data_IF_896132997847
#
_entry.id   IF_896132997847
#
_cell.length_a   1.000
_cell.length_b   1.000
_cell.length_c   1.000
_cell.angle_alpha   90.00
_cell.angle_beta   90.00
_cell.angle_gamma   90.00
#
_symmetry.space_group_name_H-M   'P 1'
#
loop_
_entity.id
_entity.type
_entity.pdbx_description
1 polymer ?
#
# COMPACT_ATOMS: atom_id res chain seq x y z
N UNK A 1 -24.06 26.64 -2.37
CA UNK A 1 -25.37 26.94 -2.58
C UNK A 1 -26.11 26.10 -1.45
N UNK A 2 -25.63 24.46 -1.64
CA UNK A 2 -26.36 23.74 -0.30
C UNK A 2 -25.96 24.38 1.20
N UNK A 3 -24.79 24.35 1.98
CA UNK A 3 -24.51 25.02 3.00
C UNK A 3 -25.26 26.55 3.30
N UNK A 4 -25.43 27.35 2.19
CA UNK A 4 -26.26 28.90 2.26
C UNK A 4 -27.25 28.62 3.14
N UNK A 5 -28.35 27.77 2.10
CA UNK A 5 -30.25 27.48 2.09
C UNK A 5 -29.96 27.14 3.60
N UNK A 6 -28.90 25.69 4.20
CA UNK A 6 -29.11 24.93 5.23
C UNK A 6 -28.71 26.56 6.38
N UNK A 7 -27.81 27.37 6.08
CA UNK A 7 -27.31 27.87 6.65
C UNK A 7 -28.81 29.54 7.57
N UNK A 8 -29.64 29.38 6.18
CA UNK A 8 -30.90 30.15 6.10
C UNK A 8 -32.10 29.60 7.11
N UNK A 9 -31.94 27.99 6.63
CA UNK A 9 -33.15 27.46 7.87
C UNK A 9 -32.78 26.87 8.68
N UNK A 10 -31.93 27.79 9.85
CA UNK A 10 -31.51 27.40 10.63
C UNK A 10 -30.53 25.94 11.08
N UNK A 11 -30.09 25.77 10.29
CA UNK A 11 -29.28 24.39 10.42
C UNK A 11 -27.86 24.78 11.16
N UNK A 12 -27.68 24.27 12.19
CA UNK A 12 -26.91 24.66 13.19
C UNK A 12 -26.02 23.59 13.40
N UNK A 13 -24.69 24.28 13.58
CA UNK A 13 -24.03 23.81 13.61
C UNK A 13 -24.00 21.62 14.15
N UNK A 14 -23.16 21.07 14.24
CA UNK A 14 -23.30 19.79 14.54
C UNK A 14 -23.34 20.14 16.81
N UNK A 15 -24.52 19.86 17.09
CA UNK A 15 -24.16 19.84 18.69
C UNK A 15 -22.86 18.44 18.61
N UNK A 16 -22.30 18.90 20.41
CA UNK A 16 -21.37 18.32 20.36
C UNK A 16 -21.18 17.04 20.59
N UNK A 17 -22.64 16.56 21.20
CA UNK A 17 -23.52 15.06 21.33
C UNK A 17 -23.27 14.19 20.10
N UNK A 18 -23.69 15.15 18.91
CA UNK A 18 -23.20 14.10 18.01
C UNK A 18 -22.08 13.72 17.14
N UNK A 19 -21.24 14.26 17.43
CA UNK A 19 -20.14 14.17 17.32
C UNK A 19 -19.09 12.62 17.80
N UNK A 20 -20.29 12.60 18.85
CA UNK A 20 -20.03 10.50 19.15
C UNK A 20 -20.11 9.93 18.13
N UNK A 21 -21.08 9.99 17.16
CA UNK A 21 -20.93 9.32 15.94
C UNK A 21 -19.78 9.10 15.12
N UNK A 22 -19.14 10.48 15.19
CA UNK A 22 -17.84 10.12 13.83
C UNK A 22 -17.19 8.84 14.85
N UNK A 23 -16.82 8.02 13.69
CA UNK A 23 -15.66 6.93 14.30
C UNK A 23 -16.28 5.95 14.86
N UNK A 24 -17.55 5.81 15.07
CA UNK A 24 -18.38 4.51 15.67
C UNK A 24 -18.11 2.98 15.41
N UNK A 25 -18.32 2.34 15.80
CA UNK A 25 -18.14 1.01 15.70
C UNK A 25 -19.10 0.91 13.99
N UNK A 26 -19.71 1.25 14.09
CA UNK A 26 -20.72 1.07 13.19
C UNK A 26 -20.26 1.91 11.93
N UNK A 27 -19.83 2.98 11.74
CA UNK A 27 -18.54 3.63 10.69
C UNK A 27 -17.45 2.98 10.37
N UNK A 28 -16.72 2.40 11.60
CA UNK A 28 -15.92 1.65 11.51
C UNK A 28 -15.73 0.40 10.94
N UNK A 29 -17.05 -0.43 11.14
CA UNK A 29 -17.71 -1.90 10.20
C UNK A 29 -17.71 -1.35 8.52
N UNK A 30 -18.61 -0.29 8.64
CA UNK A 30 -18.97 -0.15 7.00
C UNK A 30 -17.75 0.65 6.61
N UNK A 31 -16.58 1.11 6.90
CA UNK A 31 -15.37 1.79 6.58
C UNK A 31 -14.35 0.24 6.33
N UNK A 32 -14.56 -0.80 7.03
CA UNK A 32 -13.71 -2.17 6.76
C UNK A 32 -14.64 -2.92 5.48
N UNK A 33 -15.91 -2.70 5.57
CA UNK A 33 -16.70 -3.65 4.71
C UNK A 33 -16.40 -3.10 2.71
N UNK A 34 -16.17 -1.77 3.07
CA UNK A 34 -16.11 -1.12 1.90
C UNK A 34 -14.56 -1.05 1.52
N UNK A 35 -13.16 -0.75 2.24
CA UNK A 35 -12.34 -1.34 1.87
C UNK A 35 -11.99 -2.52 1.30
N UNK A 36 -12.20 -3.63 2.19
CA UNK A 36 -12.46 -5.17 1.37
C UNK A 36 -13.06 -5.07 -0.02
N UNK A 37 -14.29 -4.51 -0.59
CA UNK A 37 -14.58 -4.15 -1.72
C UNK A 37 -13.74 -3.97 -2.79
N UNK A 38 -12.52 -2.60 -2.40
CA UNK A 38 -11.75 -1.81 -2.90
C UNK A 38 -11.10 -2.40 -3.13
N UNK A 39 -10.06 -3.45 -2.62
CA UNK A 39 -9.20 -4.39 -3.24
C UNK A 39 -9.42 -4.67 -4.81
N UNK A 40 -8.25 -4.33 -5.53
CA UNK A 40 -8.57 -4.57 -6.87
C UNK A 40 -7.91 -5.21 -7.21
N UNK A 41 -7.66 -6.37 -8.32
CA UNK A 41 -6.87 -7.18 -8.60
C UNK A 41 -6.91 -6.66 -10.19
N UNK A 42 -5.49 -6.25 -10.52
CA UNK A 42 -5.39 -5.30 -11.87
C UNK A 42 -4.83 -6.51 -12.54
N UNK A 43 -3.70 -7.23 -12.21
CA UNK A 43 -2.93 -7.87 -13.27
C UNK A 43 -2.55 -9.16 -12.45
N UNK A 44 -2.48 -10.61 -13.11
CA UNK A 44 -2.23 -11.69 -12.53
C UNK A 44 -1.73 -12.77 -13.25
N UNK A 45 -1.10 -12.72 -14.25
CA UNK A 45 -0.34 -13.32 -15.49
C UNK A 45 -0.01 -14.80 -15.85
N UNK A 46 0.26 -15.22 -14.45
CA UNK A 46 0.83 -16.08 -13.63
C UNK A 46 0.51 -16.84 -12.48
N UNK A 47 -1.12 -16.40 -12.07
CA UNK A 47 -1.96 -17.32 -11.67
C UNK A 47 -0.50 -17.63 -9.66
N UNK A 48 -0.05 -16.39 -9.50
CA UNK A 48 0.63 -16.18 -7.99
C UNK A 48 -0.81 -15.93 -6.68
N UNK A 49 -1.66 -15.56 -7.14
CA UNK A 49 -2.32 -14.85 -6.20
C UNK A 49 -3.92 -16.41 -5.91
N UNK A 50 -4.66 -16.54 -5.04
CA UNK A 50 -3.90 -15.93 -3.75
C UNK A 50 -2.71 -16.94 -3.32
N UNK A 51 -2.42 -15.99 -2.68
CA UNK A 51 -0.58 -15.83 -2.22
C UNK A 51 -1.15 -16.98 -0.59
N UNK A 52 -0.62 -17.97 -0.08
CA UNK A 52 -0.95 -19.16 0.83
C UNK A 52 0.25 -19.46 1.69
N UNK A 53 0.21 -18.93 2.98
CA UNK A 53 1.43 -19.89 3.54
C UNK A 53 1.83 -21.19 3.42
N UNK A 54 1.12 -21.60 3.16
CA UNK A 54 1.79 -23.26 2.96
C UNK A 54 2.65 -23.34 1.50
N UNK A 55 2.56 -22.69 1.03
CA UNK A 55 3.27 -22.43 -0.72
C UNK A 55 4.01 -21.37 -0.39
N UNK A 56 3.73 -20.18 0.37
CA UNK A 56 4.52 -19.23 -0.12
C UNK A 56 4.84 -19.01 0.74
N UNK A 57 5.42 -19.59 1.76
CA UNK A 57 5.73 -18.87 3.76
C UNK A 57 6.58 -17.80 4.00
N UNK A 58 7.32 -17.89 3.19
CA UNK A 58 8.71 -17.01 3.52
C UNK A 58 8.58 -15.90 2.56
N UNK A 59 8.56 -14.96 3.18
CA UNK A 59 8.21 -13.93 2.20
C UNK A 59 9.10 -12.34 2.31
N UNK A 60 9.59 -12.10 1.12
CA UNK A 60 10.75 -10.73 1.29
C UNK A 60 9.51 -10.00 1.16
N UNK A 61 9.48 -8.78 1.25
CA UNK A 61 8.46 -7.87 1.48
C UNK A 61 9.59 -6.55 1.28
N UNK A 62 9.45 -5.67 0.73
CA UNK A 62 9.96 -4.46 -0.15
C UNK A 62 8.81 -3.72 0.41
N UNK A 63 8.93 -2.68 0.89
CA UNK A 63 8.05 -1.34 1.28
C UNK A 63 8.56 0.10 0.85
N UNK A 64 8.08 0.85 -0.35
CA UNK A 64 8.47 1.76 -0.76
C UNK A 64 7.46 2.72 -0.51
N UNK A 65 7.75 3.77 0.44
CA UNK A 65 7.62 4.93 0.74
C UNK A 65 8.05 6.17 0.26
N UNK A 66 7.44 7.06 0.18
CA UNK A 66 7.98 8.37 -0.10
C UNK A 66 8.44 9.22 0.57
N UNK A 67 9.34 9.97 0.36
CA UNK A 67 10.21 10.67 1.64
C UNK A 67 9.31 11.69 1.79
N UNK A 68 9.19 11.74 2.92
CA UNK A 68 8.13 13.39 3.58
C UNK A 68 8.57 14.76 2.96
N UNK A 69 7.04 15.31 2.67
CA UNK A 69 6.60 16.08 1.84
C UNK A 69 7.26 17.13 3.14
N UNK A 70 7.75 18.34 2.51
CA UNK A 70 7.69 19.62 3.14
C UNK A 70 6.75 20.83 2.42
N UNK A 71 5.34 21.42 2.98
CA UNK A 71 4.56 21.67 2.38
C UNK A 71 4.54 23.01 3.33
N UNK A 72 4.23 24.10 2.59
CA UNK A 72 4.07 25.12 3.46
C UNK A 72 5.77 25.87 4.53
N UNK A 73 6.49 24.98 4.46
CA UNK A 73 7.89 24.51 5.36
C UNK A 73 7.48 24.01 6.70
N UNK A 74 6.60 22.98 6.56
CA UNK A 74 6.41 22.30 7.43
C UNK A 74 6.74 20.79 6.85
N UNK A 75 7.15 19.72 7.28
CA UNK A 75 7.23 18.74 7.04
C UNK A 75 6.38 17.88 7.63
N UNK A 76 5.44 17.04 6.51
CA UNK A 76 4.38 16.47 7.11
C UNK A 76 4.76 14.74 7.30
N UNK A 77 4.06 15.02 8.60
CA UNK A 77 4.76 13.47 9.24
C UNK A 77 4.32 12.48 8.42
N UNK A 78 5.24 11.61 7.89
CA UNK A 78 4.59 10.34 7.11
C UNK A 78 4.96 8.95 8.36
N UNK A 79 3.50 8.82 8.40
CA UNK A 79 3.13 7.58 9.10
C UNK A 79 3.31 6.48 8.24
N UNK A 80 3.98 6.23 6.88
CA UNK A 80 3.98 5.47 6.69
C UNK A 80 4.60 3.73 7.37
N UNK A 81 5.69 4.21 8.35
CA UNK A 81 6.03 3.43 9.37
C UNK A 81 5.05 2.20 10.09
N UNK A 82 3.79 3.17 10.53
CA UNK A 82 2.69 2.53 11.16
C UNK A 82 1.94 1.58 10.43
N UNK A 83 1.84 2.24 8.86
CA UNK A 83 1.16 1.37 7.59
C UNK A 83 1.99 -0.34 7.58
N UNK A 84 3.51 0.04 7.30
CA UNK A 84 4.26 -1.06 7.17
C UNK A 84 3.90 -1.62 8.40
N UNK A 85 4.61 -1.61 9.22
CA UNK A 85 4.53 -1.96 10.60
C UNK A 85 3.04 -3.46 10.89
N UNK A 86 1.45 -2.61 10.47
CA UNK A 86 0.53 -3.08 10.26
C UNK A 86 0.18 -4.26 9.17
N UNK A 87 0.92 -3.88 7.90
CA UNK A 87 1.19 -4.78 7.02
C UNK A 87 1.75 -5.73 7.27
N UNK A 88 3.01 -5.83 7.92
CA UNK A 88 4.00 -6.91 8.13
C UNK A 88 3.14 -7.76 9.38
N UNK A 89 2.01 -7.32 10.37
CA UNK A 89 1.72 -8.00 11.77
C UNK A 89 0.38 -8.96 11.33
N UNK A 90 -0.22 -8.38 10.21
CA UNK A 90 -1.44 -8.65 9.46
C UNK A 90 -1.09 -10.11 8.77
N UNK A 91 0.30 -10.20 7.78
CA UNK A 91 0.76 -10.67 7.08
C UNK A 91 1.34 -12.15 8.41
N UNK A 92 1.91 -12.12 9.01
CA UNK A 92 2.23 -12.67 9.88
C UNK A 92 1.11 -13.70 11.07
N UNK A 93 -0.01 -12.42 11.60
CA UNK A 93 -1.06 -13.31 11.95
C UNK A 93 -1.86 -14.34 10.95
N UNK A 94 -1.40 -14.26 9.96
CA UNK A 94 -2.25 -15.40 9.39
C UNK A 94 -1.19 -16.37 8.63
N UNK A 95 0.30 -16.87 8.97
CA UNK A 95 1.06 -17.77 9.18
C UNK A 95 2.37 -17.05 8.32
N UNK A 96 2.01 -16.31 7.55
CA UNK A 96 4.19 -15.68 7.23
C UNK A 96 4.52 -15.11 7.76
N UNK A 97 5.85 -15.56 7.38
CA UNK A 97 7.31 -15.06 7.86
C UNK A 97 7.86 -14.06 6.98
N UNK A 98 8.25 -12.96 7.38
CA UNK A 98 7.94 -11.83 6.73
C UNK A 98 9.02 -11.30 7.04
N UNK A 99 9.87 -11.01 5.98
CA UNK A 99 11.55 -10.60 6.28
C UNK A 99 11.44 -9.09 5.38
N UNK A 100 11.57 -7.60 5.84
CA UNK A 100 11.52 -6.48 5.40
C UNK A 100 12.85 -6.05 5.39
N UNK A 101 13.35 -5.48 3.94
CA UNK A 101 14.47 -4.70 3.51
C UNK A 101 13.97 -3.96 2.88
N UNK A 102 14.95 -2.84 3.14
CA UNK A 102 14.97 -1.77 1.19
C UNK A 102 16.02 -2.02 0.33
N UNK A 103 16.73 -3.30 0.55
CA UNK A 103 17.65 -3.28 -0.34
C UNK A 103 17.70 -5.29 -1.25
N UNK A 104 18.16 -5.25 -2.00
CA UNK A 104 18.55 -6.18 -3.14
C UNK A 104 19.94 -6.80 -2.92
N UNK A 105 20.36 -7.56 -2.45
CA UNK A 105 21.20 -8.06 -2.19
C UNK A 105 22.30 -8.45 -3.91
N UNK A 106 22.87 -7.86 -4.61
CA UNK A 106 23.62 -7.90 -5.75
C UNK A 106 24.27 -9.38 -5.56
N UNK A 107 24.39 -10.25 -6.78
CA UNK A 107 25.19 -11.35 -6.63
C UNK A 107 24.61 -12.96 -5.83
N UNK A 108 23.92 -12.66 -5.06
CA UNK A 108 23.04 -13.82 -4.31
C UNK A 108 21.96 -14.23 -4.60
N UNK A 109 21.57 -14.17 -6.10
CA UNK A 109 20.51 -14.64 -6.90
C UNK A 109 20.02 -16.19 -6.21
N UNK A 110 20.55 -16.93 -6.18
CA UNK A 110 20.66 -18.26 -5.97
C UNK A 110 20.37 -18.53 -4.20
N UNK A 111 20.84 -17.54 -3.64
CA UNK A 111 20.92 -17.66 -2.28
C UNK A 111 19.29 -17.11 -1.75
N UNK A 112 19.07 -16.14 -2.60
CA UNK A 112 17.45 -15.74 -2.32
C UNK A 112 16.67 -16.32 -2.50
N UNK A 113 16.86 -16.68 -4.01
CA UNK A 113 15.97 -18.11 -4.05
C UNK A 113 15.30 -18.90 -3.79
N UNK A 114 16.38 -19.63 -2.58
CA UNK A 114 16.39 -20.33 -1.99
C UNK A 114 15.50 -19.85 -0.52
N UNK A 115 15.71 -18.72 0.11
CA UNK A 115 15.39 -18.29 1.15
C UNK A 115 13.98 -17.58 1.53
N UNK A 116 13.65 -17.30 0.02
CA UNK A 116 12.26 -16.64 -0.02
C UNK A 116 11.36 -17.48 -0.79
N UNK A 117 10.28 -17.63 -0.60
CA UNK A 117 8.80 -18.37 -1.67
C UNK A 117 8.46 -16.76 -2.45
N UNK A 118 8.72 -15.90 -2.09
CA UNK A 118 7.38 -14.94 -2.58
C UNK A 118 8.33 -13.46 -2.13
N UNK A 119 8.25 -12.51 -2.86
CA UNK A 119 8.85 -11.57 -3.02
C UNK A 119 7.31 -10.56 -3.32
N UNK A 120 6.98 -9.52 -2.22
CA UNK A 120 5.86 -8.38 -1.80
C UNK A 120 6.50 -7.15 -1.62
N UNK A 121 5.82 -6.93 -2.86
CA UNK A 121 6.59 -5.18 -3.02
C UNK A 121 4.89 -4.11 -2.86
N UNK A 122 4.93 -3.34 -1.47
CA UNK A 122 4.56 -2.54 -1.71
C UNK A 122 4.24 -1.18 -1.34
N UNK A 123 3.75 -0.51 -2.33
CA UNK A 123 3.95 1.03 -3.35
C UNK A 123 3.15 1.71 -2.07
N UNK A 124 3.59 2.39 -1.03
CA UNK A 124 2.69 3.68 -0.47
C UNK A 124 3.37 4.66 -0.77
N UNK A 125 3.54 5.32 -1.62
CA UNK A 125 3.53 6.74 -2.82
C UNK A 125 2.20 7.57 -1.98
N UNK A 126 2.37 8.45 -1.88
CA UNK A 126 1.35 9.42 -1.21
C UNK A 126 1.39 10.34 -2.53
N UNK A 127 0.27 11.13 -3.12
CA UNK A 127 0.59 12.36 -3.93
C UNK A 127 0.37 13.39 -3.22
N UNK A 128 0.13 14.74 -4.28
CA UNK A 128 -0.01 15.34 -3.32
C UNK A 128 -0.70 16.19 -4.36
N UNK A 129 -1.65 17.23 -3.92
CA UNK A 129 -2.44 17.79 -5.04
C UNK A 129 -1.65 18.77 -5.97
N UNK A 130 -0.52 19.71 -5.83
CA UNK A 130 0.39 19.81 -6.96
C UNK A 130 0.88 18.99 -7.37
N UNK A 131 1.67 18.04 -7.53
CA UNK A 131 2.28 16.93 -8.29
C UNK A 131 1.33 16.14 -8.51
N UNK A 132 1.05 16.28 -10.11
CA UNK A 132 0.12 15.04 -10.70
C UNK A 132 1.00 14.27 -11.00
N UNK A 133 2.00 13.94 -10.90
CA UNK A 133 2.75 11.92 -11.18
C UNK A 133 3.62 11.73 -9.89
N UNK A 134 3.32 10.82 -9.53
CA UNK A 134 4.12 10.42 -8.24
C UNK A 134 4.69 8.99 -9.21
N UNK A 135 5.89 9.11 -9.73
CA UNK A 135 6.51 8.01 -10.14
C UNK A 135 7.08 7.06 -9.25
N UNK A 136 7.59 5.89 -9.17
CA UNK A 136 7.67 5.30 -8.49
C UNK A 136 9.52 5.41 -8.84
N UNK A 137 10.25 5.65 -7.25
CA UNK A 137 11.70 5.81 -7.67
C UNK A 137 12.62 4.88 -7.09
N UNK A 138 13.24 3.98 -7.93
CA UNK A 138 13.92 2.66 -6.91
C UNK A 138 15.43 3.80 -6.66
N UNK A 139 16.12 3.67 -5.57
CA UNK A 139 17.25 4.29 -4.80
C UNK A 139 18.30 4.10 -6.17
N UNK A 140 18.45 3.00 -6.30
CA UNK A 140 19.42 2.94 -7.44
C UNK A 140 18.53 2.80 -8.69
N UNK A 141 18.86 3.57 -10.27
CA UNK A 141 17.97 3.24 -11.65
C UNK A 141 18.67 2.21 -12.17
N UNK A 142 19.71 2.01 -11.93
CA UNK A 142 20.29 0.67 -12.30
C UNK A 142 19.78 -0.57 -12.05
N UNK A 143 19.16 -0.47 -10.79
CA UNK A 143 18.72 -2.10 -9.74
C UNK A 143 17.01 -2.07 -10.66
N UNK A 144 16.90 -2.31 -12.09
CA UNK A 144 15.62 -3.19 -11.80
C UNK A 144 15.30 -4.25 -10.91
N UNK A 145 14.49 -4.11 -9.95
CA UNK A 145 14.23 -5.62 -9.77
C UNK A 145 14.47 -6.83 -10.20
N UNK A 146 15.36 -7.19 -10.32
CA UNK A 146 15.82 -8.36 -10.90
C UNK A 146 15.03 -9.61 -10.46
N UNK A 147 14.75 -9.40 -9.42
CA UNK A 147 14.16 -10.71 -8.56
C UNK A 147 12.73 -11.08 -8.74
N UNK A 148 12.03 -10.26 -10.03
CA UNK A 148 10.48 -9.95 -10.10
C UNK A 148 10.49 -11.07 -11.21
N UNK A 149 11.36 -11.42 -12.35
CA UNK A 149 11.87 -12.40 -12.90
C UNK A 149 12.16 -13.69 -12.38
N UNK A 150 12.50 -14.28 -11.25
CA UNK A 150 13.61 -15.20 -10.33
C UNK A 150 12.63 -15.57 -9.40
N UNK A 151 11.33 -15.13 -8.55
CA UNK A 151 10.58 -15.30 -7.23
C UNK A 151 9.62 -14.75 -7.90
N UNK A 152 8.67 -15.69 -7.59
CA UNK A 152 7.06 -15.20 -7.94
C UNK A 152 7.12 -13.83 -6.77
N UNK A 153 6.71 -12.99 -7.52
CA UNK A 153 6.44 -11.55 -6.92
C UNK A 153 5.34 -10.88 -7.76
N UNK A 154 5.10 -10.42 -6.40
CA UNK A 154 3.59 -8.93 -5.92
C UNK A 154 3.47 -7.89 -5.79
N UNK A 155 2.90 -7.09 -6.33
CA UNK A 155 3.11 -5.83 -6.19
C UNK A 155 1.67 -5.27 -5.87
N UNK A 156 1.68 -4.46 -4.94
CA UNK A 156 0.45 -3.84 -4.06
C UNK A 156 0.87 -2.28 -4.05
N UNK A 157 -0.15 -1.80 -4.87
CA UNK A 157 -0.60 -0.07 -4.65
C UNK A 157 -1.45 -0.14 -4.03
N UNK A 158 -0.91 0.86 -2.59
CA UNK A 158 -1.74 0.63 -1.66
C UNK A 158 -2.43 2.52 -2.07
N UNK A 159 -2.12 3.52 -2.91
CA UNK A 159 -3.09 4.39 -3.53
C UNK A 159 -3.23 4.84 -4.95
N UNK A 160 -2.23 4.01 -6.12
CA UNK A 160 -2.74 4.63 -7.24
C UNK A 160 -2.47 3.34 -8.53
N UNK A 161 -2.87 3.55 -9.28
CA UNK A 161 -3.20 1.95 -10.40
C UNK A 161 -2.48 2.47 -11.43
N UNK A 162 -1.95 3.90 -11.71
CA UNK A 162 -0.77 4.21 -12.89
C UNK A 162 0.36 4.19 -12.29
N UNK A 163 0.73 3.51 -10.78
CA UNK A 163 2.39 2.63 -10.75
C UNK A 163 2.51 1.95 -11.34
N UNK A 164 1.65 0.78 -11.83
CA UNK A 164 1.69 -0.46 -13.26
C UNK A 164 2.83 0.55 -14.32
N UNK A 165 2.66 1.76 -14.88
CA UNK A 165 3.25 2.29 -15.22
C UNK A 165 4.84 2.40 -15.46
N UNK A 166 5.12 2.11 -14.01
CA UNK A 166 6.39 1.98 -13.78
C UNK A 166 7.06 0.89 -13.60
N UNK A 167 6.21 -0.04 -13.54
CA UNK A 167 6.19 -1.63 -13.30
C UNK A 167 5.41 -2.55 -14.14
N UNK A 168 6.36 -2.33 -15.70
CA UNK A 168 5.18 -2.99 -16.12
C UNK A 168 5.57 -4.66 -16.32
N UNK A 169 6.60 -4.66 -16.28
CA UNK A 169 7.46 -6.44 -15.82
C UNK A 169 6.66 -6.81 -14.95
N UNK A 170 5.69 -6.67 -13.45
CA UNK A 170 4.84 -6.80 -12.75
C UNK A 170 3.96 -8.02 -13.14
N UNK A 171 4.45 -9.22 -13.22
CA UNK A 171 3.31 -10.53 -13.26
C UNK A 171 1.68 -10.57 -12.53
N UNK A 172 1.71 -10.16 -11.08
CA UNK A 172 0.77 -9.70 -10.32
C UNK A 172 0.72 -8.40 -9.52
N UNK A 173 -0.83 -7.75 -10.14
CA UNK A 173 -0.35 -6.24 -9.44
C UNK A 173 -1.92 -5.81 -9.03
N UNK A 174 -2.10 -5.64 -7.45
CA UNK A 174 -3.55 -5.31 -6.77
C UNK A 174 -3.00 -4.16 -6.28
N UNK A 175 -4.14 -3.23 -6.72
CA UNK A 175 -4.17 -2.09 -6.13
C UNK A 175 -5.42 -1.44 -4.41
N UNK A 176 -5.09 -0.89 -3.95
CA UNK A 176 -5.95 -1.00 -2.70
C UNK A 176 -6.49 -0.05 -2.50
N UNK A 177 -6.26 1.25 -3.03
CA UNK A 177 -6.35 2.76 -3.12
C UNK A 177 -6.61 3.74 -1.96
N UNK A 178 -6.52 2.96 -0.76
CA UNK A 178 -6.32 4.07 0.35
C UNK A 178 -5.54 3.16 1.24
N UNK A 179 -4.60 3.71 1.88
CA UNK A 179 -3.72 3.28 3.32
C UNK A 179 -4.73 3.74 4.74
N UNK A 180 -5.80 3.67 4.49
CA UNK A 180 -6.06 4.30 6.17
C UNK A 180 -6.47 2.88 7.18
#
# INVERSE_FOLDING_TARGET
>A
LGLHRLKQQGALMPQKERLSVIGSEQHRALARKAADKFVTLVKDTRNYLPIRPDEHRRIRLFFLSGDGKVIAGKLMKDDSHKVKEHFIQALEKEGFIVEESEQTEKGKMEEFKKKYDLCLVVINLIGFAQYNTIRMKWKQPVEQPWYVSEVPTVFVSLNFTNHLIDIPMAKAYINAYVNS
#
